data_IF_764078633552
#
_entry.id   IF_764078633552
#
_cell.length_a   1.000
_cell.length_b   1.000
_cell.length_c   1.000
_cell.angle_alpha   90.00
_cell.angle_beta   90.00
_cell.angle_gamma   90.00
#
_symmetry.space_group_name_H-M   'P 1'
#
loop_
_entity.id
_entity.type
_entity.pdbx_description
1 polymer ?
#
# COMPACT_ATOMS: atom_id res chain seq x y z
N UNK A 1 -1.91 83.73 -18.65
CA UNK A 1 -2.19 83.38 -17.60
C UNK A 1 -1.31 81.92 -17.14
N UNK A 2 -0.42 81.82 -16.39
CA UNK A 2 0.39 81.00 -16.01
C UNK A 2 1.20 79.83 -17.29
N UNK A 3 2.40 79.89 -17.78
CA UNK A 3 3.61 79.29 -17.39
C UNK A 3 3.04 77.79 -17.35
N UNK A 4 3.99 76.83 -17.96
CA UNK A 4 5.34 77.12 -18.52
C UNK A 4 6.23 75.67 -18.83
N UNK A 5 7.04 75.34 -19.68
CA UNK A 5 7.87 74.52 -19.86
C UNK A 5 7.84 72.69 -19.50
N UNK A 6 8.46 72.15 -20.24
CA UNK A 6 9.36 71.80 -21.54
C UNK A 6 9.35 71.23 -22.90
N UNK A 7 9.99 70.59 -23.69
CA UNK A 7 11.23 70.45 -24.37
C UNK A 7 12.14 69.96 -23.54
N UNK A 8 12.84 68.43 -24.21
CA UNK A 8 13.31 68.52 -25.90
C UNK A 8 13.51 67.30 -26.13
N UNK A 9 13.37 67.03 -27.58
CA UNK A 9 13.84 65.67 -28.15
C UNK A 9 15.04 65.05 -28.01
N UNK A 10 15.16 63.62 -28.46
CA UNK A 10 16.52 63.53 -28.93
C UNK A 10 16.58 62.41 -29.66
N UNK A 11 17.15 62.32 -30.92
CA UNK A 11 16.50 61.31 -32.25
C UNK A 11 17.90 60.36 -32.35
N UNK A 12 17.76 59.19 -32.52
CA UNK A 12 18.96 57.99 -33.23
C UNK A 12 20.04 57.21 -32.53
N UNK A 13 20.36 55.81 -32.20
CA UNK A 13 21.11 55.22 -33.60
C UNK A 13 21.09 53.95 -33.76
N UNK A 14 21.08 53.55 -34.79
CA UNK A 14 20.94 52.07 -35.53
C UNK A 14 22.09 50.89 -34.96
N UNK A 15 22.07 50.20 -34.85
CA UNK A 15 22.98 48.65 -35.13
C UNK A 15 22.27 47.63 -34.60
N UNK A 16 22.22 46.23 -35.42
CA UNK A 16 23.06 46.02 -36.44
C UNK A 16 23.58 44.24 -35.94
N UNK A 17 23.13 43.48 -36.39
CA UNK A 17 23.28 41.85 -36.59
C UNK A 17 23.28 40.88 -35.60
N UNK A 18 22.72 39.62 -36.05
CA UNK A 18 22.92 38.31 -35.84
C UNK A 18 21.77 37.59 -34.76
N UNK A 19 21.04 36.77 -35.91
CA UNK A 19 20.26 35.73 -35.54
C UNK A 19 21.61 34.87 -35.14
N UNK A 20 21.60 34.40 -33.69
CA UNK A 20 22.57 33.15 -32.87
C UNK A 20 21.14 32.58 -32.15
N UNK A 21 21.00 31.26 -33.10
CA UNK A 21 20.40 30.40 -32.48
C UNK A 21 20.67 29.79 -31.41
N UNK A 22 19.78 30.35 -30.47
CA UNK A 22 20.42 29.69 -28.96
C UNK A 22 19.34 28.31 -29.19
N UNK A 23 20.28 27.24 -29.33
CA UNK A 23 20.22 25.67 -29.36
C UNK A 23 20.25 25.65 -27.91
N UNK A 24 18.85 26.02 -26.88
CA UNK A 24 18.92 25.21 -25.55
C UNK A 24 19.64 24.23 -25.35
N UNK A 25 20.52 23.93 -24.76
CA UNK A 25 21.50 23.09 -24.22
C UNK A 25 20.23 22.07 -23.86
N UNK A 26 20.27 21.00 -24.29
CA UNK A 26 19.60 19.94 -23.48
C UNK A 26 20.60 19.22 -22.76
N UNK A 27 20.73 20.04 -21.90
CA UNK A 27 21.48 19.40 -20.44
C UNK A 27 20.63 18.37 -20.16
N UNK A 28 21.03 17.11 -20.43
CA UNK A 28 20.68 16.12 -19.28
C UNK A 28 20.75 16.43 -18.19
N UNK A 29 19.76 16.99 -17.17
CA UNK A 29 20.30 17.29 -15.88
C UNK A 29 20.39 15.86 -15.48
N UNK A 30 21.80 16.09 -14.64
CA UNK A 30 22.38 14.67 -14.33
C UNK A 30 21.44 14.78 -12.65
N UNK A 31 20.60 13.89 -13.02
CA UNK A 31 19.65 13.76 -11.71
C UNK A 31 20.66 13.32 -10.36
N UNK A 32 20.56 14.23 -9.54
CA UNK A 32 20.73 14.08 -8.74
C UNK A 32 20.93 12.45 -7.83
N UNK A 33 21.48 11.72 -7.55
CA UNK A 33 21.23 10.64 -6.46
C UNK A 33 19.82 10.82 -6.09
N UNK A 34 19.07 9.94 -6.15
CA UNK A 34 17.60 9.48 -5.67
C UNK A 34 17.84 9.98 -3.87
N UNK A 35 17.06 10.73 -3.65
CA UNK A 35 16.90 10.53 -1.60
C UNK A 35 16.95 9.05 -1.04
N UNK A 36 17.53 8.92 -0.22
CA UNK A 36 17.28 7.46 0.28
C UNK A 36 15.73 7.39 0.51
N UNK A 37 14.45 8.52 0.84
CA UNK A 37 13.69 8.00 1.25
C UNK A 37 12.66 7.41 -0.10
N UNK A 38 13.02 8.27 -1.16
CA UNK A 38 12.76 7.79 -2.37
C UNK A 38 12.93 6.92 -2.88
N UNK A 39 13.85 5.74 -2.86
CA UNK A 39 14.39 4.67 -2.68
C UNK A 39 13.36 3.65 -1.87
N UNK A 40 13.80 3.89 -0.21
CA UNK A 40 12.75 3.28 0.53
C UNK A 40 11.48 3.02 -0.22
N UNK A 41 10.74 4.66 -0.61
CA UNK A 41 9.05 4.19 -1.37
C UNK A 41 8.83 3.36 -2.61
N UNK A 42 9.91 3.90 -3.41
CA UNK A 42 10.33 2.81 -4.26
C UNK A 42 10.61 1.32 -3.81
N UNK A 43 11.46 0.81 -3.32
CA UNK A 43 11.30 -0.27 -2.82
C UNK A 43 10.16 -1.11 -2.38
N UNK A 44 9.42 -0.12 -1.20
CA UNK A 44 8.15 -0.93 -0.50
C UNK A 44 6.83 -0.81 -1.73
N UNK A 45 7.00 0.01 -2.71
CA UNK A 45 6.06 0.12 -3.44
C UNK A 45 5.92 -1.07 -4.65
N UNK A 46 7.66 -1.35 -5.23
CA UNK A 46 7.54 -2.51 -5.38
C UNK A 46 7.26 -3.81 -5.43
N UNK A 47 7.89 -4.39 -4.27
CA UNK A 47 7.45 -5.35 -3.26
C UNK A 47 6.12 -5.48 -3.46
N UNK A 48 4.74 -4.34 -3.19
CA UNK A 48 3.89 -4.77 -3.05
C UNK A 48 3.41 -4.87 -5.06
N UNK A 49 3.87 -4.12 -6.14
CA UNK A 49 3.64 -4.37 -7.46
C UNK A 49 3.50 -5.95 -8.00
N UNK A 50 4.90 -6.37 -7.34
CA UNK A 50 5.55 -7.55 -7.84
C UNK A 50 4.77 -8.65 -7.20
N UNK A 51 4.08 -8.10 -6.41
CA UNK A 51 3.11 -9.47 -5.34
C UNK A 51 1.28 -8.80 -5.65
N UNK A 52 0.93 -9.45 -4.51
CA UNK A 52 -0.72 -9.55 -4.80
C UNK A 52 -0.99 -7.53 -4.12
N UNK A 53 -0.50 -6.96 -3.89
CA UNK A 53 -0.78 -5.55 -3.97
C UNK A 53 -1.23 -5.19 -5.18
N UNK A 54 -0.11 -5.40 -6.24
CA UNK A 54 -0.84 -4.88 -7.48
C UNK A 54 -2.33 -4.40 -7.98
N UNK A 55 -2.77 -5.57 -7.14
CA UNK A 55 -4.23 -5.56 -7.38
C UNK A 55 -5.41 -4.44 -5.92
N UNK A 56 -4.82 -3.83 -5.24
CA UNK A 56 -4.87 -2.81 -4.69
C UNK A 56 -4.36 -1.35 -4.88
N UNK A 57 -2.98 -1.78 -5.65
CA UNK A 57 -2.49 -0.03 -5.20
C UNK A 57 -2.80 0.10 -7.37
N UNK A 58 -2.48 -0.79 -8.16
CA UNK A 58 -3.18 -0.13 -9.46
C UNK A 58 -4.44 -1.25 -9.87
N UNK A 59 -4.68 -2.11 -9.04
CA UNK A 59 -6.24 -2.33 -9.41
C UNK A 59 -7.26 -2.04 -8.40
N UNK A 60 -8.69 -2.19 -8.60
CA UNK A 60 -9.74 -1.43 -8.19
C UNK A 60 -10.20 -3.29 -7.55
N UNK A 61 -9.41 -4.26 -6.66
CA UNK A 61 -10.17 -5.41 -6.82
C UNK A 61 -10.17 -5.71 -5.03
N UNK A 62 -9.26 -5.73 -3.99
CA UNK A 62 -9.21 -5.71 -2.93
C UNK A 62 -9.12 -4.61 -2.21
N UNK A 63 -10.17 -4.67 -1.29
CA UNK A 63 -9.96 -3.43 -0.02
C UNK A 63 -7.90 -3.28 0.70
N UNK A 64 -7.75 -3.89 0.82
CA UNK A 64 -6.61 -4.29 1.72
C UNK A 64 -5.44 -5.23 0.68
N UNK A 65 -4.11 -4.43 1.10
CA UNK A 65 -2.61 -5.51 0.55
C UNK A 65 -1.83 -5.33 1.85
N UNK A 66 -0.95 -6.57 1.99
CA UNK A 66 0.22 -6.46 2.75
C UNK A 66 0.98 -5.61 1.61
N UNK A 67 2.54 -4.96 2.39
CA UNK A 67 3.33 -4.46 1.76
C UNK A 67 4.55 -4.93 2.33
N UNK A 68 4.66 -4.92 3.77
CA UNK A 68 5.79 -5.23 4.13
C UNK A 68 6.10 -5.41 5.71
N UNK A 69 6.45 -6.63 6.20
CA UNK A 69 6.80 -7.10 7.51
C UNK A 69 7.93 -6.49 8.20
N UNK A 70 7.78 -5.52 9.48
CA UNK A 70 8.78 -5.24 10.02
C UNK A 70 9.09 -6.36 11.45
N UNK A 71 10.06 -6.82 11.68
CA UNK A 71 9.84 -7.49 13.19
C UNK A 71 11.40 -6.97 13.95
N UNK A 72 10.83 -6.08 14.78
CA UNK A 72 11.71 -5.76 15.39
C UNK A 72 12.03 -5.90 17.04
N UNK A 73 13.16 -6.35 17.61
CA UNK A 73 13.22 -7.04 19.33
C UNK A 73 12.91 -5.75 20.54
N UNK A 74 11.99 -5.46 20.12
CA UNK A 74 10.99 -4.02 20.92
C UNK A 74 10.24 -4.35 21.62
N UNK A 75 9.56 -5.71 21.89
CA UNK A 75 8.39 -5.94 22.85
C UNK A 75 9.25 -6.28 24.10
N UNK A 76 8.11 -6.07 24.89
CA UNK A 76 8.16 -6.04 27.03
C UNK A 76 7.92 -7.62 26.98
N UNK A 77 9.08 -7.94 27.35
CA UNK A 77 9.45 -9.37 27.77
C UNK A 77 9.78 -9.66 29.45
N UNK A 78 9.90 -8.59 29.88
CA UNK A 78 10.29 -8.13 31.27
C UNK A 78 8.76 -8.26 32.22
N UNK A 79 8.39 -8.97 33.07
CA UNK A 79 7.23 -9.12 33.95
C UNK A 79 7.29 -7.96 35.00
N UNK A 80 8.39 -7.42 35.07
CA UNK A 80 8.67 -6.96 36.08
C UNK A 80 8.50 -5.23 35.89
N UNK A 81 8.66 -5.16 34.81
CA UNK A 81 8.48 -3.43 33.95
C UNK A 81 6.73 -3.48 32.74
N UNK A 82 6.14 -4.49 33.59
CA UNK A 82 4.43 -4.25 32.82
C UNK A 82 4.22 -2.98 33.12
N UNK A 83 4.51 -2.40 34.07
CA UNK A 83 3.41 -0.93 34.36
C UNK A 83 5.06 0.42 34.52
N UNK A 84 5.84 -0.08 34.25
CA UNK A 84 6.79 1.16 33.67
C UNK A 84 6.93 1.71 32.89
N UNK A 85 6.97 3.35 32.93
CA UNK A 85 7.15 4.12 31.83
C UNK A 85 8.32 3.76 30.74
N UNK A 86 9.63 3.17 31.18
CA UNK A 86 10.52 3.43 30.66
C UNK A 86 11.27 1.50 30.25
N UNK A 87 10.55 1.33 29.17
CA UNK A 87 10.24 -0.03 28.98
C UNK A 87 11.14 -0.28 28.15
N UNK A 88 11.47 0.79 27.15
CA UNK A 88 12.26 0.73 26.24
C UNK A 88 13.89 0.93 26.35
N UNK A 89 14.99 0.30 26.65
CA UNK A 89 15.68 0.63 26.60
C UNK A 89 16.25 1.63 25.30
N UNK A 90 16.93 2.70 24.87
CA UNK A 90 17.13 3.30 24.04
C UNK A 90 18.09 3.46 24.08
N UNK A 91 19.31 3.01 24.58
CA UNK A 91 21.20 2.65 24.11
C UNK A 91 21.10 1.46 23.89
N UNK A 92 20.51 0.57 23.98
CA UNK A 92 20.41 -0.84 23.41
C UNK A 92 19.84 -0.79 22.30
N UNK A 93 17.89 -0.66 22.11
CA UNK A 93 17.24 -0.79 21.24
C UNK A 93 17.27 0.90 20.54
N UNK A 94 17.65 1.82 20.57
CA UNK A 94 17.58 3.20 19.97
C UNK A 94 17.35 2.99 18.33
N UNK A 95 18.57 2.09 17.63
CA UNK A 95 18.63 1.93 16.17
C UNK A 95 17.53 1.49 15.63
N UNK A 96 16.67 0.67 15.99
CA UNK A 96 15.19 -0.03 15.38
C UNK A 96 13.82 1.11 15.79
N UNK A 97 14.01 2.13 17.02
CA UNK A 97 12.98 2.90 16.52
C UNK A 97 13.44 4.22 15.49
N UNK A 98 14.95 4.03 15.26
CA UNK A 98 15.15 5.26 14.40
C UNK A 98 14.97 4.57 12.98
N UNK A 99 15.12 3.26 12.83
CA UNK A 99 14.65 2.82 11.57
C UNK A 99 13.19 2.66 11.14
N UNK A 100 12.06 2.37 12.39
CA UNK A 100 10.80 2.54 12.16
C UNK A 100 10.14 4.48 12.04
N UNK A 101 10.73 5.24 12.83
CA UNK A 101 10.94 6.41 11.96
C UNK A 101 11.00 6.96 10.80
N UNK A 102 12.35 6.49 10.02
CA UNK A 102 12.70 6.35 8.98
C UNK A 102 11.49 6.21 7.67
N UNK A 103 11.09 4.73 8.63
CA UNK A 103 9.96 4.47 7.33
C UNK A 103 8.69 4.54 7.78
N UNK A 104 8.37 5.21 8.46
CA UNK A 104 7.39 6.17 9.19
C UNK A 104 7.27 7.69 8.45
N UNK A 105 8.13 8.19 8.03
CA UNK A 105 8.60 9.57 7.52
C UNK A 105 8.00 9.06 5.76
N UNK A 106 8.73 8.16 5.57
CA UNK A 106 9.02 7.54 4.22
C UNK A 106 7.76 7.62 3.52
N UNK A 107 6.62 7.18 4.75
CA UNK A 107 5.09 6.20 4.08
C UNK A 107 4.60 7.44 4.14
N UNK A 108 4.47 8.17 4.91
CA UNK A 108 3.92 9.44 5.09
C UNK A 108 4.29 10.63 4.23
N UNK A 109 5.26 10.28 3.39
CA UNK A 109 5.58 11.12 2.16
C UNK A 109 5.06 10.82 0.53
N UNK A 110 4.12 9.56 1.10
CA UNK A 110 3.65 9.22 -0.43
C UNK A 110 2.06 9.64 -0.41
N UNK A 111 2.05 10.44 -1.71
CA UNK A 111 1.04 11.08 -2.23
C UNK A 111 0.08 9.94 -3.23
N UNK A 112 -1.22 9.57 -2.88
CA UNK A 112 -1.74 8.99 -3.75
C UNK A 112 -3.14 9.00 -3.81
N UNK A 113 -4.20 9.70 -4.62
CA UNK A 113 -5.48 9.82 -4.51
C UNK A 113 -6.01 8.25 -4.20
N UNK A 114 -7.01 8.35 -3.02
CA UNK A 114 -7.52 7.02 -2.75
C UNK A 114 -6.92 5.98 -2.15
N UNK A 115 -5.27 6.08 -1.64
CA UNK A 115 -4.78 4.97 -1.37
C UNK A 115 -4.80 5.60 -0.25
N UNK A 116 -4.61 4.88 1.07
CA UNK A 116 -3.93 5.25 2.49
C UNK A 116 -2.61 3.74 2.64
N UNK A 117 -1.56 4.15 3.29
CA UNK A 117 -0.56 3.41 3.43
C UNK A 117 -0.87 3.42 5.51
N UNK A 118 -1.10 2.10 5.49
CA UNK A 118 -1.11 1.78 7.51
C UNK A 118 0.04 1.04 7.74
N UNK A 119 0.36 2.13 8.66
CA UNK A 119 1.86 0.78 9.32
C UNK A 119 1.25 1.09 10.79
N UNK A 120 1.22 -0.57 11.32
CA UNK A 120 0.32 -1.26 12.73
C UNK A 120 1.16 -1.73 13.38
N UNK A 121 1.46 -1.93 14.57
CA UNK A 121 1.62 -3.19 15.32
C UNK A 121 0.97 -4.38 15.37
N UNK A 122 1.18 -5.90 15.21
CA UNK A 122 0.42 -6.54 15.54
C UNK A 122 0.09 -6.83 17.19
N UNK A 123 -1.32 -7.07 17.53
CA UNK A 123 -1.70 -7.24 18.87
C UNK A 123 -0.68 -7.74 19.44
N UNK A 124 -0.56 -9.33 19.46
CA UNK A 124 0.82 -10.25 19.69
C UNK A 124 2.15 -9.86 19.19
N UNK A 125 2.80 -9.95 20.53
CA UNK A 125 4.73 -10.06 19.77
C UNK A 125 4.95 -11.54 20.05
N UNK A 126 5.82 -11.71 18.73
CA UNK A 126 6.71 -13.78 19.41
C UNK A 126 8.12 -13.26 19.92
N UNK A 127 8.28 -14.04 21.08
CA UNK A 127 9.26 -13.40 22.26
C UNK A 127 9.65 -12.19 22.38
N UNK A 128 11.02 -11.38 21.88
CA UNK A 128 10.92 -10.51 22.40
C UNK A 128 11.07 -9.33 21.04
N UNK A 129 10.18 -9.97 19.60
CA UNK A 129 10.08 -9.28 18.38
C UNK A 129 8.26 -8.68 18.47
N UNK A 130 8.76 -7.23 18.31
CA UNK A 130 7.21 -6.67 18.06
C UNK A 130 7.06 -6.87 15.98
N UNK A 131 6.00 -7.55 15.78
CA UNK A 131 5.90 -7.25 14.38
C UNK A 131 4.92 -6.02 14.19
N UNK A 132 5.46 -5.37 12.98
CA UNK A 132 5.16 -4.16 12.12
C UNK A 132 4.24 -4.48 10.96
N UNK A 133 2.94 -4.56 10.61
CA UNK A 133 2.28 -4.57 9.21
C UNK A 133 2.64 -3.08 8.38
N UNK A 134 2.89 -3.03 7.72
CA UNK A 134 2.90 -2.03 6.61
C UNK A 134 1.76 -2.57 5.57
N UNK A 135 0.37 -2.25 5.14
CA UNK A 135 -0.61 -2.63 4.61
C UNK A 135 -0.91 -1.07 3.73
N UNK A 136 -1.42 -1.74 2.62
CA UNK A 136 -1.88 -0.10 1.82
C UNK A 136 -3.45 -0.61 1.67
N UNK A 137 -3.91 0.53 1.62
CA UNK A 137 -5.87 0.54 1.79
C UNK A 137 -6.05 1.14 0.68
N UNK A 138 -7.13 0.62 -0.34
CA UNK A 138 -8.09 1.55 -1.05
C UNK A 138 -8.82 2.21 -0.20
N UNK A 139 -9.11 3.42 -0.21
CA UNK A 139 -10.30 3.94 0.45
C UNK A 139 -11.52 3.95 -0.13
N UNK A 140 -11.70 4.30 -1.23
CA UNK A 140 -13.01 3.81 -1.93
C UNK A 140 -13.85 2.37 -1.39
N UNK A 141 -12.80 1.39 -1.60
CA UNK A 141 -13.16 -0.18 -1.88
C UNK A 141 -13.72 0.05 -0.11
N UNK A 142 -12.43 -0.07 0.75
CA UNK A 142 -13.15 0.26 2.59
C UNK A 142 -14.09 0.69 2.24
N UNK A 143 -14.44 1.53 2.05
CA UNK A 143 -16.27 2.61 2.36
C UNK A 143 -16.80 1.29 1.44
N UNK A 144 -17.04 1.22 0.96
CA UNK A 144 -17.75 -0.21 -0.53
C UNK A 144 -17.72 -1.34 0.99
N UNK A 145 -16.64 -1.68 1.09
CA UNK A 145 -17.01 -3.01 1.81
C UNK A 145 -17.45 -2.49 3.46
N UNK A 146 -17.40 -1.29 4.09
CA UNK A 146 -17.82 -1.50 5.34
C UNK A 146 -19.35 -1.08 5.26
N UNK A 147 -20.16 -0.66 4.06
CA UNK A 147 -20.99 -0.33 4.02
C UNK A 147 -22.04 -1.72 3.33
N UNK A 148 -21.14 -2.71 2.73
CA UNK A 148 -22.06 -4.18 2.44
C UNK A 148 -21.86 -4.61 3.50
N UNK A 149 -20.83 -4.92 4.72
CA UNK A 149 -20.55 -5.29 5.99
C UNK A 149 -20.53 -4.87 6.99
N UNK A 150 -22.23 -3.81 6.39
CA UNK A 150 -22.57 -2.78 8.21
C UNK A 150 -22.87 -3.68 9.09
N UNK A 151 -23.67 -5.06 8.62
CA UNK A 151 -23.87 -5.86 10.27
C UNK A 151 -22.33 -6.51 10.58
N UNK A 152 -21.89 -6.40 10.43
CA UNK A 152 -20.19 -7.38 10.83
C UNK A 152 -19.47 -6.14 11.67
N UNK A 153 -19.01 -5.03 10.80
CA UNK A 153 -18.45 -3.79 11.09
C UNK A 153 -18.68 -2.91 12.27
N UNK A 154 -20.26 -2.67 12.00
CA UNK A 154 -20.99 -1.88 12.61
C UNK A 154 -20.93 -1.88 14.10
N UNK A 155 -20.53 -3.10 14.79
CA UNK A 155 -20.26 -4.10 16.11
C UNK A 155 -19.20 -3.03 16.56
N UNK A 156 -18.00 -2.63 16.03
CA UNK A 156 -17.37 -1.71 16.32
C UNK A 156 -17.40 0.03 15.92
N UNK A 157 -18.69 0.24 15.54
CA UNK A 157 -18.89 1.87 15.00
C UNK A 157 -18.11 2.03 13.63
N UNK A 158 -17.73 1.04 13.15
CA UNK A 158 -16.99 1.16 11.60
C UNK A 158 -17.85 1.72 10.76
N UNK A 159 -18.37 2.90 10.03
CA UNK A 159 -18.63 3.19 9.17
C UNK A 159 -18.34 3.64 7.78
N UNK A 160 -18.46 3.85 6.25
CA UNK A 160 -17.97 4.77 5.23
C UNK A 160 -17.25 5.88 5.95
N UNK A 161 -16.36 5.98 5.19
CA UNK A 161 -14.76 7.24 6.02
C UNK A 161 -14.38 6.96 7.13
N UNK A 162 -14.71 6.38 7.41
CA UNK A 162 -13.94 5.87 8.97
C UNK A 162 -12.32 5.36 8.62
N UNK A 163 -10.96 6.26 8.82
CA UNK A 163 -10.15 6.33 9.14
C UNK A 163 -9.50 4.79 8.69
N UNK A 164 -8.48 4.42 7.72
CA UNK A 164 -7.95 3.10 7.44
C UNK A 164 -7.28 2.65 8.81
N UNK A 165 -6.35 3.69 9.26
CA UNK A 165 -5.65 2.93 10.28
C UNK A 165 -6.59 2.35 11.63
N UNK A 166 -7.47 3.04 11.93
CA UNK A 166 -8.66 2.99 12.89
C UNK A 166 -8.96 1.60 12.42
N UNK A 167 -9.60 1.13 11.53
CA UNK A 167 -10.42 0.43 11.01
C UNK A 167 -9.54 -1.02 10.98
N UNK A 168 -8.28 -0.92 10.49
CA UNK A 168 -7.28 -2.17 10.49
C UNK A 168 -6.62 -2.07 11.77
N UNK A 169 -6.51 -1.38 12.57
CA UNK A 169 -6.01 -1.57 14.27
C UNK A 169 -7.35 -1.97 14.88
N UNK A 170 -8.06 -1.83 14.86
CA UNK A 170 -9.34 -2.27 15.87
C UNK A 170 -9.90 -3.87 14.85
N UNK A 171 -9.56 -4.06 13.66
CA UNK A 171 -9.94 -5.51 13.56
C UNK A 171 -8.46 -6.13 14.11
N UNK A 172 -7.28 -6.01 13.72
CA UNK A 172 -5.72 -6.49 14.76
C UNK A 172 -6.32 -6.56 16.15
N UNK A 173 -7.11 -5.94 16.69
CA UNK A 173 -7.03 -6.29 18.39
C UNK A 173 -8.19 -6.63 18.44
N UNK A 174 -8.97 -6.90 17.86
CA UNK A 174 -10.65 -7.96 17.54
C UNK A 174 -10.15 -9.49 18.40
N UNK A 175 -11.71 -10.42 19.10
CA UNK A 175 -11.34 -11.42 19.02
C UNK A 175 -10.91 -11.98 17.70
N UNK A 176 -10.30 -13.65 18.16
CA UNK A 176 -9.84 -14.14 17.03
C UNK A 176 -10.41 -14.47 15.79
N UNK A 177 -11.50 -14.74 15.85
CA UNK A 177 -12.55 -15.04 14.96
C UNK A 177 -13.25 -14.04 14.14
N UNK A 178 -13.28 -12.67 14.71
CA UNK A 178 -13.63 -11.54 14.57
C UNK A 178 -12.61 -10.99 13.51
N UNK A 179 -11.30 -10.85 13.93
CA UNK A 179 -10.20 -10.39 13.87
C UNK A 179 -10.00 -11.34 12.37
N UNK A 180 -10.09 -12.73 12.38
CA UNK A 180 -9.81 -13.80 10.87
C UNK A 180 -10.96 -13.20 9.90
N UNK A 181 -12.01 -13.40 10.16
CA UNK A 181 -13.03 -12.16 9.54
C UNK A 181 -13.24 -11.09 8.64
N UNK A 182 -12.35 -10.41 9.83
CA UNK A 182 -12.47 -8.68 9.24
C UNK A 182 -11.10 -8.49 8.36
N UNK A 183 -9.92 -9.52 8.70
CA UNK A 183 -9.36 -9.73 7.87
C UNK A 183 -9.17 -10.64 6.62
N UNK A 184 -10.09 -11.46 6.19
CA UNK A 184 -10.51 -11.79 5.01
C UNK A 184 -11.17 -11.36 4.62
N UNK A 185 -12.08 -10.08 4.89
CA UNK A 185 -13.26 -8.77 4.27
C UNK A 185 -12.14 -8.01 3.73
N UNK A 186 -11.42 -7.50 4.94
CA UNK A 186 -10.17 -6.29 3.70
C UNK A 186 -9.35 -6.53 2.80
N UNK A 187 -8.83 -8.17 2.71
CA UNK A 187 -8.31 -8.72 1.87
C UNK A 187 -8.88 -9.20 0.44
N UNK A 188 -10.50 -8.75 1.03
CA UNK A 188 -11.63 -9.00 -0.70
C UNK A 188 -11.60 -10.57 -1.18
N UNK A 189 -11.25 -11.51 0.37
CA UNK A 189 -11.80 -12.87 -0.11
C UNK A 189 -13.45 -12.88 -0.04
N UNK A 190 -13.80 -13.70 -0.75
CA UNK A 190 -15.04 -14.29 -0.92
C UNK A 190 -16.02 -14.68 0.98
N UNK A 191 -17.05 -14.34 0.27
CA UNK A 191 -17.60 -14.41 1.73
C UNK A 191 -17.88 -15.84 2.27
N UNK A 192 -17.78 -17.11 1.22
CA UNK A 192 -17.78 -18.55 1.72
C UNK A 192 -16.06 -19.20 1.84
N UNK A 193 -15.40 -18.52 1.69
CA UNK A 193 -13.90 -18.55 1.78
C UNK A 193 -13.67 -17.66 3.17
N UNK A 194 -14.35 -16.96 3.40
CA UNK A 194 -14.02 -16.27 4.74
C UNK A 194 -14.81 -16.85 5.91
N UNK A 195 -16.23 -17.67 5.60
CA UNK A 195 -16.94 -18.78 6.55
C UNK A 195 -15.95 -19.62 6.68
N UNK A 196 -15.50 -20.41 5.49
CA UNK A 196 -15.23 -21.54 5.52
C UNK A 196 -13.79 -21.38 6.40
N UNK A 197 -12.77 -20.43 6.19
CA UNK A 197 -11.33 -20.44 7.26
C UNK A 197 -11.94 -19.80 8.67
N UNK A 198 -12.86 -19.08 8.90
CA UNK A 198 -13.30 -19.12 10.34
C UNK A 198 -13.84 -20.06 11.08
N UNK A 199 -14.75 -20.80 10.37
CA UNK A 199 -15.29 -22.24 10.46
C UNK A 199 -14.18 -23.33 10.80
N UNK A 200 -13.26 -23.58 10.07
CA UNK A 200 -12.38 -24.44 10.37
C UNK A 200 -11.22 -24.45 11.28
N UNK A 201 -10.82 -22.35 11.86
CA UNK A 201 -10.45 -21.90 12.87
C UNK A 201 -10.85 -22.61 13.93
N UNK A 202 -12.34 -22.83 14.53
CA UNK A 202 -12.95 -23.16 15.48
C UNK A 202 -12.91 -24.46 15.77
N UNK A 203 -12.66 -25.47 14.62
CA UNK A 203 -12.86 -27.54 15.07
C UNK A 203 -11.06 -27.49 14.97
N UNK A 204 -10.32 -26.51 15.22
CA UNK A 204 -9.02 -26.78 15.37
C UNK A 204 -8.30 -26.81 16.64
N UNK A 205 -9.28 -26.42 17.78
CA UNK A 205 -8.92 -26.38 19.14
C UNK A 205 -9.06 -27.32 19.37
N UNK A 206 -9.80 -28.24 18.56
CA UNK A 206 -10.26 -29.71 19.81
C UNK A 206 -9.58 -31.07 18.53
N UNK A 207 -9.18 -30.39 17.31
CA UNK A 207 -8.63 -31.42 16.14
C UNK A 207 -7.60 -31.39 15.93
N UNK A 208 -6.30 -32.13 16.50
CA UNK A 208 -4.86 -31.99 15.61
C UNK A 208 -4.42 -31.85 13.99
N UNK A 209 -5.47 -32.40 13.61
CA UNK A 209 -5.59 -32.56 11.85
C UNK A 209 -5.71 -30.94 11.39
N UNK A 210 -5.77 -30.37 9.92
CA UNK A 210 -6.10 -29.32 9.20
C UNK A 210 -7.38 -30.06 8.39
N UNK A 211 -8.44 -29.20 8.52
CA UNK A 211 -9.70 -29.36 7.88
C UNK A 211 -9.23 -29.72 6.30
N UNK A 212 -9.91 -30.21 5.71
CA UNK A 212 -9.73 -30.77 4.52
C UNK A 212 -9.89 -29.62 3.33
N UNK A 213 -9.09 -29.13 2.63
CA UNK A 213 -9.65 -27.97 1.59
C UNK A 213 -8.70 -27.93 0.44
N UNK A 214 -9.10 -26.82 -0.64
CA UNK A 214 -8.39 -26.78 -1.94
C UNK A 214 -7.96 -25.02 -1.66
N UNK A 215 -6.60 -24.77 -2.45
CA UNK A 215 -6.41 -23.22 -2.68
C UNK A 215 -6.43 -22.52 -4.00
N UNK A 216 -7.24 -21.67 -3.78
CA UNK A 216 -7.44 -20.71 -4.88
C UNK A 216 -6.39 -19.64 -5.31
N UNK A 217 -5.78 -19.93 -6.35
CA UNK A 217 -4.66 -19.09 -6.67
C UNK A 217 -4.80 -18.23 -7.84
N UNK A 218 -4.19 -17.14 -7.43
CA UNK A 218 -4.94 -15.84 -8.28
C UNK A 218 -2.64 -15.23 -8.42
N UNK A 219 -2.52 -15.77 -9.41
CA UNK A 219 -0.95 -15.43 -9.91
C UNK A 219 -0.84 -13.79 -9.38
N UNK A 220 0.17 -13.68 -9.42
CA UNK A 220 0.94 -12.15 -9.35
C UNK A 220 2.48 -12.29 -10.29
N UNK A 221 3.22 -11.14 -10.71
CA UNK A 221 3.94 -10.93 -11.25
C UNK A 221 5.28 -11.79 -11.21
N UNK A 222 5.67 -11.43 -9.61
CA UNK A 222 6.41 -12.74 -9.03
C UNK A 222 6.22 -13.91 -9.05
N UNK A 223 5.30 -14.21 -8.48
CA UNK A 223 4.56 -15.71 -8.29
C UNK A 223 3.51 -16.21 -8.97
N UNK A 224 2.90 -17.37 -9.51
CA UNK A 224 1.83 -18.29 -10.22
C UNK A 224 0.95 -17.96 -8.58
N UNK A 225 1.58 -18.34 -7.54
CA UNK A 225 0.86 -19.13 -6.18
C UNK A 225 1.85 -18.20 -4.90
N UNK A 226 0.54 -18.55 -4.32
CA UNK A 226 0.74 -17.78 -2.59
C UNK A 226 1.42 -16.54 -1.96
N UNK A 227 0.44 -15.63 -2.83
CA UNK A 227 0.52 -14.17 -2.59
C UNK A 227 -0.62 -13.63 -2.27
N UNK A 228 -1.49 -13.96 -3.80
CA UNK A 228 -3.15 -13.50 -3.53
C UNK A 228 -3.89 -15.35 -4.17
N UNK A 229 -3.95 -15.53 -2.61
CA UNK A 229 -4.74 -17.18 -2.22
C UNK A 229 -5.72 -17.09 -0.73
N UNK A 230 -6.30 -17.66 -1.05
CA UNK A 230 -7.49 -17.80 0.24
C UNK A 230 -8.02 -19.76 -0.22
N UNK A 231 -8.18 -20.34 0.91
CA UNK A 231 -8.62 -22.06 0.92
C UNK A 231 -10.09 -21.87 0.85
N UNK A 232 -10.71 -23.14 0.74
CA UNK A 232 -11.57 -23.28 0.23
C UNK A 232 -11.94 -25.11 0.85
N UNK A 233 -13.46 -25.18 0.87
CA UNK A 233 -13.93 -26.47 1.52
C UNK A 233 -13.06 -27.74 0.31
N UNK A 234 -12.96 -28.56 0.48
CA UNK A 234 -12.25 -29.93 -0.71
C UNK A 234 -13.30 -29.76 -1.50
N UNK A 235 -14.37 -30.12 -1.09
CA UNK A 235 -15.87 -30.63 -1.43
C UNK A 235 -16.56 -29.21 -2.27
N UNK A 236 -15.91 -28.14 -2.45
CA UNK A 236 -16.92 -27.50 -2.61
C UNK A 236 -15.80 -26.78 -4.69
N UNK A 237 -16.64 -26.39 -5.49
CA UNK A 237 -16.20 -26.00 -6.61
C UNK A 237 -16.42 -24.83 -7.02
N UNK A 238 -15.29 -23.57 -7.06
CA UNK A 238 -15.51 -22.68 -6.98
C UNK A 238 -16.04 -22.23 -8.69
N UNK A 239 -17.05 -21.17 -8.09
CA UNK A 239 -17.73 -20.75 -9.27
C UNK A 239 -17.29 -19.93 -9.89
N UNK A 240 -18.42 -19.41 -11.26
CA UNK A 240 -18.24 -18.52 -12.10
C UNK A 240 -18.53 -17.55 -12.04
N UNK A 241 -19.39 -16.73 -11.18
CA UNK A 241 -20.06 -15.64 -10.37
C UNK A 241 -19.33 -15.03 -9.60
N UNK A 242 -18.42 -15.61 -8.84
CA UNK A 242 -17.69 -14.81 -7.93
C UNK A 242 -16.11 -15.08 -8.54
N UNK A 243 -15.69 -16.52 -8.21
CA UNK A 243 -13.91 -17.01 -8.23
C UNK A 243 -13.88 -16.85 -9.80
N UNK A 244 -14.28 -17.38 -11.06
CA UNK A 244 -13.78 -16.82 -12.31
C UNK A 244 -14.09 -15.52 -12.87
N UNK A 245 -14.91 -14.48 -12.04
CA UNK A 245 -15.09 -13.46 -12.45
C UNK A 245 -13.79 -12.49 -11.83
N UNK A 246 -13.34 -12.90 -10.21
CA UNK A 246 -12.05 -12.41 -9.54
C UNK A 246 -10.96 -12.49 -9.93
N UNK A 247 -10.68 -14.15 -10.70
CA UNK A 247 -9.67 -14.34 -11.25
C UNK A 247 -9.29 -13.61 -12.85
N UNK A 248 -10.45 -13.35 -13.61
CA UNK A 248 -10.27 -12.45 -15.04
C UNK A 248 -9.79 -11.42 -14.42
N UNK A 249 -10.76 -10.53 -13.73
CA UNK A 249 -10.18 -9.18 -13.29
C UNK A 249 -9.26 -8.82 -13.11
N UNK A 250 -8.43 -10.12 -12.25
CA UNK A 250 -6.77 -9.77 -11.99
C UNK A 250 -6.53 -9.76 -12.56
N UNK A 251 -6.05 -10.46 -13.73
CA UNK A 251 -5.35 -11.25 -14.55
C UNK A 251 -5.21 -9.89 -15.69
N UNK A 252 -6.35 -9.53 -15.78
CA UNK A 252 -6.76 -7.69 -16.26
C UNK A 252 -5.70 -6.36 -15.94
N UNK A 253 -5.85 -6.76 -14.41
CA UNK A 253 -4.47 -5.45 -14.05
C UNK A 253 -3.21 -6.24 -14.29
N UNK A 254 -2.77 -7.73 -13.95
CA UNK A 254 -1.57 -7.83 -13.94
C UNK A 254 -1.00 -8.19 -15.53
N UNK A 255 -1.86 -8.43 -16.27
CA UNK A 255 -1.50 -8.02 -17.66
C UNK A 255 -1.42 -6.18 -18.05
N UNK A 256 -2.03 -5.60 -17.46
CA UNK A 256 -1.72 -4.11 -17.43
C UNK A 256 -0.22 -3.43 -16.82
N UNK A 257 0.03 -4.48 -15.73
CA UNK A 257 0.92 -4.01 -14.90
C UNK A 257 2.15 -4.27 -15.50
N UNK A 258 2.36 -5.38 -16.06
CA UNK A 258 3.14 -6.25 -17.01
C UNK A 258 3.47 -5.39 -18.34
N UNK A 259 2.57 -4.87 -19.05
CA UNK A 259 2.77 -4.30 -20.38
C UNK A 259 3.86 -2.88 -19.81
N UNK A 260 3.34 -2.12 -18.48
CA UNK A 260 3.77 -1.59 -18.28
C UNK A 260 5.25 -0.80 -17.59
N UNK A 261 5.64 -1.66 -17.00
CA UNK A 261 6.54 -2.16 -15.78
C UNK A 261 8.31 -1.44 -15.81
N UNK A 262 8.18 -2.27 -17.59
CA UNK A 262 9.70 -1.88 -18.37
C UNK A 262 10.02 -0.61 -18.34
N UNK A 263 8.88 0.27 -18.96
CA UNK A 263 9.35 1.81 -18.67
C UNK A 263 9.66 2.72 -17.83
N UNK A 264 9.16 1.79 -16.12
CA UNK A 264 10.01 1.92 -15.03
C UNK A 264 11.10 1.90 -14.58
N UNK A 265 11.65 0.58 -15.38
CA UNK A 265 12.83 -0.25 -14.65
C UNK A 265 13.93 1.28 -14.65
N UNK A 266 14.95 1.29 -13.73
CA UNK A 266 15.97 1.40 -13.52
C UNK A 266 17.18 0.90 -14.09
N UNK A 267 18.04 1.21 -14.22
CA UNK A 267 19.71 0.36 -15.21
C UNK A 267 20.26 -0.78 -13.52
N UNK A 268 19.83 -1.21 -12.61
CA UNK A 268 19.92 -2.01 -11.57
C UNK A 268 18.83 -2.73 -11.30
N UNK A 269 17.23 -2.51 -12.43
CA UNK A 269 16.30 -3.48 -12.31
C UNK A 269 15.27 -3.03 -10.73
N UNK A 270 15.76 -2.11 -10.28
CA UNK A 270 14.65 -1.83 -9.45
C UNK A 270 14.29 -1.03 -10.77
N UNK A 271 12.34 -0.70 -9.65
CA UNK A 271 11.33 -0.08 -10.53
C UNK A 271 11.63 1.13 -9.76
N UNK A 272 10.81 2.65 -10.73
CA UNK A 272 10.78 3.71 -10.52
C UNK A 272 9.10 3.41 -9.92
N UNK A 273 8.41 2.79 -9.04
CA UNK A 273 6.76 2.24 -8.58
C UNK A 273 5.89 3.56 -8.47
N UNK A 274 6.82 4.41 -7.38
CA UNK A 274 5.97 5.66 -6.76
C UNK A 274 5.52 6.32 -8.32
N UNK A 275 7.14 6.81 -9.30
CA UNK A 275 6.40 7.24 -10.74
C UNK A 275 5.36 6.44 -11.45
N UNK A 276 5.73 5.45 -11.41
CA UNK A 276 4.20 4.30 -12.37
C UNK A 276 2.95 4.42 -11.60
N UNK A 277 2.86 4.50 -10.26
CA UNK A 277 1.72 4.86 -9.79
C UNK A 277 0.79 6.30 -9.60
N UNK A 278 1.84 7.02 -10.17
CA UNK A 278 0.91 8.55 -10.22
C UNK A 278 1.42 8.58 -11.70
N UNK A 279 1.41 8.00 -12.54
CA UNK A 279 1.37 8.30 -14.39
C UNK A 279 -0.04 7.40 -14.49
N UNK A 280 0.07 6.38 -13.55
CA UNK A 280 -1.47 5.41 -13.38
C UNK A 280 -2.56 5.93 -13.32
N UNK A 281 -2.29 6.66 -12.32
CA UNK A 281 -3.77 7.52 -11.72
C UNK A 281 -4.21 8.97 -12.69
N UNK A 282 -2.76 9.37 -13.09
CA UNK A 282 -2.99 10.40 -13.85
C UNK A 282 -3.89 10.12 -15.15
N UNK A 283 -3.54 8.56 -16.26
CA UNK A 283 -3.98 7.94 -16.99
C UNK A 283 -5.51 8.02 -16.38
N UNK A 284 -5.96 7.58 -15.55
CA UNK A 284 -7.35 7.44 -15.15
C UNK A 284 -8.29 8.58 -14.89
N UNK A 285 -7.53 9.68 -14.90
CA UNK A 285 -8.81 11.07 -14.40
C UNK A 285 -8.53 11.65 -15.87
N UNK A 286 -7.85 11.09 -17.05
CA UNK A 286 -8.17 11.66 -18.46
C UNK A 286 -9.39 10.52 -19.20
N UNK A 287 -9.55 9.75 -18.43
CA UNK A 287 -10.27 8.45 -19.22
C UNK A 287 -11.99 8.72 -18.37
N UNK A 288 -12.37 10.06 -17.43
CA UNK A 288 -13.01 10.34 -16.82
C UNK A 288 -14.03 11.72 -17.26
#
# INVERSE_FOLDING_TARGET
MKRGWSMFLVVFLLLGCRSSQHTLPRTVAEQAAPDESALLIDSILQTGLDREAVYTLLGRIKPMSSLKLYRMPLANTDSAKRSSPEIVDRAKKGRYLDRLSHVQKAINAIRLPDLAFVFIPYRAHQDSNRTIQLSVVRISLLDSLLKAKESFFGQYGLVPGADPATVVSTIENAGIYERYRGYGYLFGYPDYAVDFFVEASHTRRDIQKPTPRNFFNIPTHQSKEGYFVYAYPKDYEPSREVDSLLYHRSMQVLERYEKVRDRYLNADSTVRAYRLLLDAVAAEEHLK
#
